data_IF_378616305534
#
_entry.id   IF_378616305534
#
_cell.length_a   1.000
_cell.length_b   1.000
_cell.length_c   1.000
_cell.angle_alpha   90.00
_cell.angle_beta   90.00
_cell.angle_gamma   90.00
#
_symmetry.space_group_name_H-M   'P 1'
#
loop_
_entity.id
_entity.type
_entity.pdbx_description
1 polymer ?
#
# COMPACT_ATOMS: atom_id res chain seq x y z
N UNK A 1 -9.36 5.88 -25.16
CA UNK A 1 -9.53 5.70 -23.54
C UNK A 1 -10.18 6.98 -22.96
N UNK A 2 -9.35 7.99 -22.95
CA UNK A 2 -10.05 8.98 -22.50
C UNK A 2 -11.60 9.68 -22.75
N UNK A 3 -11.83 9.97 -23.60
CA UNK A 3 -12.92 10.80 -24.43
C UNK A 3 -14.36 9.24 -24.08
N UNK A 4 -13.96 8.43 -24.13
CA UNK A 4 -15.30 7.20 -23.95
C UNK A 4 -15.20 7.10 -22.53
N UNK A 5 -13.99 7.12 -21.38
CA UNK A 5 -14.39 7.51 -19.83
C UNK A 5 -15.50 8.63 -19.44
N UNK A 6 -14.74 9.70 -20.25
CA UNK A 6 -15.52 10.63 -19.82
C UNK A 6 -16.53 10.65 -20.68
N UNK A 7 -17.63 9.98 -21.56
CA UNK A 7 -18.50 10.20 -21.87
C UNK A 7 -19.65 9.20 -21.56
N UNK A 8 -19.15 7.89 -20.51
CA UNK A 8 -19.83 7.21 -19.65
C UNK A 8 -19.46 7.63 -18.64
N UNK A 9 -18.75 8.32 -17.94
CA UNK A 9 -18.70 8.61 -16.43
C UNK A 9 -19.77 10.10 -16.59
N UNK A 10 -20.18 10.81 -17.50
CA UNK A 10 -21.26 11.94 -17.94
C UNK A 10 -22.79 10.99 -17.94
N UNK A 11 -22.46 9.98 -18.44
CA UNK A 11 -23.85 9.15 -19.10
C UNK A 11 -24.16 8.59 -17.71
N UNK A 12 -23.58 8.30 -16.78
CA UNK A 12 -23.68 6.95 -15.90
C UNK A 12 -23.75 8.13 -14.22
N UNK A 13 -23.29 8.85 -14.40
CA UNK A 13 -22.90 10.17 -12.93
C UNK A 13 -21.52 9.93 -12.35
N UNK A 14 -21.65 8.65 -12.71
CA UNK A 14 -20.16 7.75 -11.93
C UNK A 14 -19.19 7.89 -12.35
N UNK A 15 -18.23 8.52 -11.32
CA UNK A 15 -16.76 8.93 -12.40
C UNK A 15 -15.78 7.41 -11.58
N UNK A 16 -16.37 6.01 -11.45
CA UNK A 16 -15.72 5.42 -11.40
C UNK A 16 -14.86 4.52 -12.00
N UNK A 17 -14.93 4.30 -13.54
CA UNK A 17 -14.28 4.22 -14.42
C UNK A 17 -12.57 5.20 -14.55
N UNK A 18 -11.99 3.95 -14.33
CA UNK A 18 -10.38 4.87 -14.09
C UNK A 18 -10.13 4.64 -15.66
N UNK A 19 -9.37 6.36 -16.16
CA UNK A 19 -9.58 6.47 -17.53
C UNK A 19 -7.83 7.37 -16.92
N UNK A 20 -7.70 7.26 -15.74
CA UNK A 20 -5.66 8.00 -15.71
C UNK A 20 -5.24 7.45 -16.32
N UNK A 21 -4.44 7.62 -16.85
CA UNK A 21 -2.92 7.60 -17.56
C UNK A 21 -1.89 7.04 -16.08
N UNK A 22 -0.99 6.28 -16.21
CA UNK A 22 0.15 5.82 -15.32
C UNK A 22 0.65 7.19 -15.11
N UNK A 23 0.65 7.67 -15.86
CA UNK A 23 2.04 9.64 -15.78
C UNK A 23 0.47 10.49 -14.77
N UNK A 24 -0.36 10.12 -14.88
CA UNK A 24 -1.18 11.27 -13.96
C UNK A 24 -1.57 10.53 -12.85
N UNK A 25 -1.40 8.67 -12.52
CA UNK A 25 -1.31 8.23 -11.46
C UNK A 25 -0.02 8.70 -10.85
N UNK A 26 0.99 8.64 -10.95
CA UNK A 26 2.73 8.57 -10.93
C UNK A 26 2.63 10.58 -10.08
N UNK A 27 2.12 11.25 -11.03
CA UNK A 27 1.65 12.43 -10.54
C UNK A 27 0.78 12.75 -9.03
N UNK A 28 -0.32 12.40 -9.41
CA UNK A 28 -1.09 12.02 -7.96
C UNK A 28 -0.41 11.67 -7.04
N UNK A 29 -0.40 10.97 -6.83
CA UNK A 29 0.51 9.76 -5.87
C UNK A 29 1.76 10.48 -5.38
N UNK A 30 2.65 11.27 -6.19
CA UNK A 30 4.04 11.69 -5.83
C UNK A 30 4.46 12.90 -5.83
N UNK A 31 3.06 14.04 -5.94
CA UNK A 31 3.50 15.88 -6.37
C UNK A 31 2.23 16.23 -5.49
N UNK A 32 0.90 15.86 -5.65
CA UNK A 32 -0.36 16.10 -5.30
C UNK A 32 -1.15 15.48 -4.08
N UNK A 33 -0.37 14.39 -3.74
CA UNK A 33 -0.38 13.71 -2.48
C UNK A 33 -1.38 14.69 -1.36
N UNK A 34 -0.40 15.42 -1.01
CA UNK A 34 -0.42 16.47 0.39
C UNK A 34 -1.15 17.40 0.16
N UNK A 35 -1.31 17.96 -1.43
CA UNK A 35 -1.83 19.02 -2.27
C UNK A 35 -3.70 18.54 -1.65
N UNK A 36 -4.14 17.76 -1.89
CA UNK A 36 -5.56 17.10 -1.67
C UNK A 36 -5.52 16.20 -0.72
N UNK A 37 -4.54 15.87 0.53
CA UNK A 37 -5.22 15.06 1.37
C UNK A 37 -6.60 14.88 2.14
N UNK A 38 -6.92 15.88 2.26
CA UNK A 38 -8.30 16.09 2.83
C UNK A 38 -9.21 16.66 1.32
N UNK A 39 -8.96 16.55 0.60
CA UNK A 39 -10.29 17.01 -0.38
C UNK A 39 -11.69 15.45 -0.54
N UNK A 40 -11.34 14.78 0.51
CA UNK A 40 -12.87 13.66 1.17
C UNK A 40 -13.13 14.46 2.08
N UNK A 41 -12.92 15.20 2.79
CA UNK A 41 -12.90 15.63 4.53
C UNK A 41 -14.29 16.12 4.34
N UNK A 42 -15.61 15.28 5.11
CA UNK A 42 -16.79 15.16 5.79
C UNK A 42 -17.14 16.39 5.88
N UNK A 43 -16.23 17.28 6.38
CA UNK A 43 -16.91 18.68 6.62
C UNK A 43 -17.19 19.84 5.71
N UNK A 44 -16.78 19.51 4.05
CA UNK A 44 -17.14 19.90 2.83
C UNK A 44 -18.24 20.01 2.31
N UNK A 45 -18.72 20.47 1.89
CA UNK A 45 -19.89 20.30 0.68
C UNK A 45 -19.93 19.49 -0.53
N UNK A 46 -20.90 18.72 -0.73
CA UNK A 46 -20.42 17.81 -1.97
C UNK A 46 -20.64 18.38 -3.46
N UNK A 47 -20.71 19.86 -3.48
CA UNK A 47 -20.62 20.76 -4.61
C UNK A 47 -19.01 20.69 -4.16
N UNK A 48 -18.36 21.26 -3.32
CA UNK A 48 -17.06 21.82 -2.89
C UNK A 48 -15.85 20.48 -3.43
N UNK A 49 -16.14 19.65 -2.97
CA UNK A 49 -15.78 18.04 -2.99
C UNK A 49 -15.59 18.11 -4.79
N UNK A 50 -16.84 17.92 -5.42
CA UNK A 50 -16.64 18.13 -7.09
C UNK A 50 -15.94 18.83 -7.73
N UNK A 51 -15.94 20.12 -7.05
CA UNK A 51 -15.21 21.13 -7.54
C UNK A 51 -13.61 21.07 -6.90
N UNK A 52 -13.19 21.05 -6.42
CA UNK A 52 -11.71 20.39 -5.60
C UNK A 52 -11.13 18.90 -6.73
N UNK A 53 -12.15 17.96 -6.70
CA UNK A 53 -11.56 16.75 -8.02
C UNK A 53 -11.57 17.16 -9.13
N UNK A 54 -11.98 18.31 -9.64
CA UNK A 54 -12.17 18.29 -10.70
C UNK A 54 -11.17 19.41 -11.10
N UNK A 55 -10.46 20.29 -10.03
CA UNK A 55 -9.58 20.77 -10.00
C UNK A 55 -8.16 20.24 -10.55
N UNK A 56 -8.53 19.26 -9.25
CA UNK A 56 -6.98 18.37 -8.96
C UNK A 56 -6.70 17.63 -10.55
N UNK A 57 -8.21 17.08 -11.30
CA UNK A 57 -7.97 16.28 -12.55
C UNK A 57 -7.17 16.92 -13.35
N UNK A 58 -7.68 18.14 -13.72
CA UNK A 58 -6.92 19.21 -14.29
C UNK A 58 -5.44 19.53 -14.42
N UNK A 59 -5.16 19.59 -13.10
CA UNK A 59 -3.57 19.71 -12.78
C UNK A 59 -3.14 18.58 -12.46
N UNK A 60 -3.35 17.24 -12.52
CA UNK A 60 -3.13 16.00 -12.95
C UNK A 60 -2.69 15.57 -14.52
N UNK A 61 -3.56 16.03 -15.21
CA UNK A 61 -3.22 16.10 -16.88
C UNK A 61 -2.06 17.62 -17.51
N UNK A 62 -2.15 18.53 -16.81
CA UNK A 62 -1.37 19.44 -17.37
C UNK A 62 -0.04 18.95 -16.76
N UNK A 63 0.58 18.26 -15.30
CA UNK A 63 1.23 18.13 -15.05
C UNK A 63 1.95 16.70 -15.99
N UNK A 64 0.96 16.01 -16.03
CA UNK A 64 1.29 14.56 -16.74
C UNK A 64 1.93 15.05 -18.05
N UNK A 65 1.20 15.97 -18.54
CA UNK A 65 1.64 16.43 -20.45
C UNK A 65 3.31 17.15 -20.29
N UNK A 66 3.50 17.81 -18.80
CA UNK A 66 4.78 18.47 -18.71
C UNK A 66 5.87 17.59 -18.54
N UNK A 67 5.77 16.76 -17.68
CA UNK A 67 6.44 15.23 -17.06
C UNK A 67 7.10 14.58 -18.29
N UNK A 68 5.76 14.04 -19.20
CA UNK A 68 6.16 13.30 -20.58
C UNK A 68 7.18 14.06 -21.30
N UNK A 69 6.81 15.52 -21.91
CA UNK A 69 7.44 15.88 -22.32
C UNK A 69 8.74 16.52 -22.00
N UNK A 70 9.31 16.75 -20.66
CA UNK A 70 10.94 16.53 -20.23
C UNK A 70 11.50 15.42 -19.85
N UNK A 71 10.85 14.33 -19.59
CA UNK A 71 11.28 13.07 -19.25
C UNK A 71 11.76 12.45 -20.84
N UNK A 72 10.57 12.70 -21.27
CA UNK A 72 10.25 11.77 -23.35
C UNK A 72 11.62 10.39 -22.73
N UNK A 73 10.98 9.62 -21.57
CA UNK A 73 11.18 8.52 -21.16
C UNK A 73 9.99 7.17 -20.41
N UNK A 74 9.73 6.42 -21.43
CA UNK A 74 8.66 5.65 -20.47
C UNK A 74 9.04 4.52 -19.62
N UNK A 75 9.86 4.25 -19.57
CA UNK A 75 10.96 3.28 -18.90
C UNK A 75 11.03 4.04 -17.63
N UNK A 76 11.46 4.95 -17.69
CA UNK A 76 11.43 6.05 -16.16
C UNK A 76 10.41 6.20 -16.17
N UNK A 77 9.15 6.29 -16.26
CA UNK A 77 7.91 7.03 -16.16
C UNK A 77 7.43 5.47 -15.67
N UNK A 78 7.25 4.37 -16.26
CA UNK A 78 7.24 3.45 -15.35
C UNK A 78 7.86 2.88 -14.32
N UNK A 79 9.06 2.96 -14.03
CA UNK A 79 9.91 2.29 -12.97
C UNK A 79 9.69 3.45 -11.76
N UNK A 80 9.75 4.52 -11.85
CA UNK A 80 8.98 5.48 -10.68
C UNK A 80 7.07 5.63 -10.45
N UNK A 81 6.78 4.68 -11.52
CA UNK A 81 5.29 4.35 -10.84
C UNK A 81 5.20 2.90 -9.72
N UNK A 82 5.95 2.21 -10.71
CA UNK A 82 6.21 0.94 -10.09
C UNK A 82 6.67 0.99 -8.62
N UNK A 83 7.82 2.00 -8.25
CA UNK A 83 8.33 2.19 -7.42
C UNK A 83 7.47 2.96 -6.05
N UNK A 84 6.99 3.62 -6.60
CA UNK A 84 5.38 4.44 -5.78
C UNK A 84 3.82 3.84 -5.41
N UNK A 85 3.73 2.99 -5.69
CA UNK A 85 2.52 2.61 -5.72
C UNK A 85 1.94 1.78 -4.82
N UNK A 86 0.91 2.22 -4.18
CA UNK A 86 0.58 1.29 -2.84
C UNK A 86 0.14 -0.25 -3.53
N UNK A 87 0.62 -0.92 -2.66
CA UNK A 87 0.48 -2.83 -2.75
C UNK A 87 -0.34 -3.10 -1.93
N UNK A 88 -1.06 -2.62 -0.79
CA UNK A 88 -1.47 -3.04 0.42
C UNK A 88 -0.50 -3.46 1.40
N UNK A 89 -0.85 -3.40 2.58
CA UNK A 89 -0.55 -3.98 4.32
C UNK A 89 1.05 -3.11 4.49
N UNK A 90 0.58 -1.26 4.08
CA UNK A 90 1.50 -0.40 4.07
C UNK A 90 2.81 -0.62 3.02
N UNK A 91 2.56 -1.15 1.94
CA UNK A 91 3.36 -1.71 0.95
C UNK A 91 3.31 -1.08 0.02
N UNK A 92 4.48 -0.05 -0.24
CA UNK A 92 4.86 1.35 -0.98
C UNK A 92 5.71 0.59 -2.15
N UNK A 93 5.57 0.68 -3.76
CA UNK A 93 6.16 -0.21 -4.66
C UNK A 93 6.50 -1.69 -4.45
N UNK A 94 6.44 -2.03 -5.98
CA UNK A 94 7.04 -3.50 -6.33
C UNK A 94 8.39 -4.13 -5.60
N UNK A 95 9.15 -3.55 -5.12
CA UNK A 95 10.42 -4.02 -4.47
C UNK A 95 10.06 -4.79 -2.79
N UNK A 96 9.34 -3.44 -2.41
CA UNK A 96 8.38 -4.00 -1.27
C UNK A 96 7.35 -4.78 -0.78
N UNK A 97 6.91 -4.60 -1.80
CA UNK A 97 5.61 -6.35 -1.95
C UNK A 97 6.21 -6.59 -2.69
N UNK A 98 7.19 -7.27 -3.35
CA UNK A 98 8.10 -8.74 -3.46
C UNK A 98 9.03 -8.98 -2.40
N UNK A 99 9.30 -7.72 -1.45
CA UNK A 99 9.49 -8.71 -0.14
C UNK A 99 8.55 -9.12 0.81
N UNK A 100 7.52 -7.71 0.80
CA UNK A 100 6.42 -8.10 1.94
C UNK A 100 5.63 -9.62 1.66
N UNK A 101 4.99 -9.85 0.15
CA UNK A 101 4.47 -11.30 0.15
C UNK A 101 5.21 -12.31 -0.02
N UNK A 102 6.45 -12.53 -0.73
CA UNK A 102 7.54 -13.18 -1.00
C UNK A 102 8.82 -13.63 -0.55
N UNK A 103 9.05 -12.50 0.42
CA UNK A 103 10.42 -12.72 0.97
C UNK A 103 11.97 -12.29 -0.03
N UNK A 104 11.11 -11.78 -1.53
CA UNK A 104 12.58 -11.86 -2.35
C UNK A 104 12.34 -10.39 -3.28
N UNK A 105 13.76 -10.43 -3.51
CA UNK A 105 14.09 -9.62 -4.22
C UNK A 105 13.27 -9.39 -5.99
N UNK A 106 12.87 -8.19 -6.20
CA UNK A 106 11.82 -7.83 -7.57
C UNK A 106 12.05 -8.79 -8.45
N UNK A 107 13.57 -9.03 -9.17
CA UNK A 107 14.04 -9.45 -9.91
C UNK A 107 13.99 -11.14 -10.26
N UNK A 108 13.45 -11.41 -8.91
CA UNK A 108 13.36 -13.00 -8.72
C UNK A 108 12.60 -13.59 -8.05
N UNK A 109 11.29 -12.90 -8.81
CA UNK A 109 9.97 -12.98 -9.12
C UNK A 109 9.27 -13.70 -10.08
N UNK A 110 8.30 -14.64 -9.93
CA UNK A 110 8.28 -15.33 -10.97
C UNK A 110 7.16 -15.38 -11.70
N UNK A 111 6.52 -15.47 -12.64
CA UNK A 111 5.41 -15.03 -13.56
C UNK A 111 4.26 -15.05 -12.59
N UNK A 112 3.58 -15.72 -11.83
CA UNK A 112 2.50 -16.18 -11.04
C UNK A 112 2.83 -14.78 -9.90
N UNK A 113 3.86 -14.51 -9.41
CA UNK A 113 4.19 -13.60 -7.98
C UNK A 113 3.77 -12.37 -8.52
N UNK A 114 4.22 -11.74 -9.93
CA UNK A 114 4.26 -11.35 -10.54
C UNK A 114 2.91 -11.11 -10.96
N UNK A 115 1.84 -11.83 -11.71
CA UNK A 115 0.15 -11.29 -11.49
C UNK A 115 -0.31 -11.50 -10.35
N UNK A 116 0.11 -11.55 -8.91
CA UNK A 116 -0.33 -11.75 -7.81
C UNK A 116 -0.10 -10.16 -7.32
N UNK A 117 1.14 -9.32 -7.70
CA UNK A 117 1.17 -8.08 -7.34
C UNK A 117 0.15 -7.09 -8.04
N UNK A 118 0.56 -7.55 -9.66
CA UNK A 118 -0.49 -6.15 -10.53
C UNK A 118 -1.43 -6.39 -10.03
N UNK A 119 -2.57 -7.52 -9.50
CA UNK A 119 -3.80 -7.29 -9.24
C UNK A 119 -4.07 -6.87 -8.16
N UNK A 120 -3.46 -6.64 -7.07
CA UNK A 120 -3.57 -5.79 -5.96
C UNK A 120 -3.95 -4.09 -6.39
N UNK A 121 -3.17 -3.35 -7.92
CA UNK A 121 -2.95 -2.34 -8.13
C UNK A 121 -4.57 -1.74 -8.46
N UNK A 122 -5.28 -2.05 -8.35
CA UNK A 122 -7.06 -1.70 -8.62
C UNK A 122 -7.54 -1.49 -6.95
N UNK A 123 -7.28 -2.24 -6.10
CA UNK A 123 -7.90 -2.02 -4.89
C UNK A 123 -7.08 -2.61 -3.81
N UNK A 124 -6.21 -2.05 -3.10
CA UNK A 124 -5.24 -2.70 -2.41
C UNK A 124 -5.43 -3.08 -0.98
N UNK A 125 -6.66 -2.76 -0.73
CA UNK A 125 -7.50 -3.26 0.57
C UNK A 125 -7.79 -4.23 0.14
N UNK A 126 -8.90 -4.82 -0.90
CA UNK A 126 -9.59 -5.60 -1.56
C UNK A 126 -8.93 -6.74 -1.99
N UNK A 127 -8.00 -6.24 -2.57
CA UNK A 127 -6.96 -7.53 -3.32
C UNK A 127 -5.63 -7.81 -2.22
N UNK A 128 -5.41 -7.51 -1.27
CA UNK A 128 -4.39 -7.99 -0.26
C UNK A 128 -4.59 -9.44 -0.50
N UNK A 129 -3.24 -10.03 -1.05
CA UNK A 129 -3.33 -11.55 -1.06
C UNK A 129 -2.99 -12.62 0.06
N UNK A 130 -2.95 -11.29 1.42
CA UNK A 130 -2.63 -12.20 2.58
C UNK A 130 -4.30 -11.90 3.21
N UNK A 131 -4.88 -10.96 3.04
CA UNK A 131 -5.92 -10.87 3.86
C UNK A 131 -7.06 -10.95 2.77
N UNK A 132 -7.01 -10.88 1.58
CA UNK A 132 -8.36 -11.54 0.83
C UNK A 132 -7.81 -12.57 -0.28
N UNK A 133 -7.01 -13.75 -0.50
CA UNK A 133 -6.14 -14.71 -1.19
C UNK A 133 -7.50 -15.21 -2.50
N UNK A 134 -8.57 -15.59 -1.90
CA UNK A 134 -9.59 -15.75 -3.06
C UNK A 134 -9.82 -14.64 -4.07
N UNK A 135 -10.05 -13.22 -3.76
CA UNK A 135 -10.03 -11.98 -4.33
C UNK A 135 -8.97 -11.43 -5.40
N UNK A 136 -7.43 -11.92 -4.40
CA UNK A 136 -6.74 -11.19 -5.25
C UNK A 136 -6.38 -12.64 -6.69
N UNK A 137 -6.62 -13.57 -6.28
CA UNK A 137 -7.03 -14.99 -7.27
C UNK A 137 -7.67 -14.97 -8.50
N UNK A 138 -8.79 -14.23 -8.37
CA UNK A 138 -9.57 -13.78 -9.18
C UNK A 138 -9.00 -12.79 -10.26
N UNK A 139 -8.13 -11.66 -9.79
CA UNK A 139 -7.71 -10.42 -10.27
C UNK A 139 -6.37 -11.40 -11.24
N UNK A 140 -5.88 -12.39 -10.73
CA UNK A 140 -4.42 -12.66 -11.09
C UNK A 140 -4.49 -13.60 -11.97
N UNK A 141 -5.99 -14.11 -12.27
CA UNK A 141 -6.07 -14.73 -13.52
C UNK A 141 -6.90 -14.17 -14.05
N UNK A 142 -7.19 -13.00 -13.97
CA UNK A 142 -7.57 -12.07 -15.01
C UNK A 142 -6.42 -11.21 -15.53
N UNK A 143 -5.08 -10.65 -15.05
CA UNK A 143 -4.07 -10.16 -15.67
C UNK A 143 -3.11 -11.02 -16.11
N UNK A 144 -3.67 -12.74 -15.88
CA UNK A 144 -2.61 -13.87 -16.77
C UNK A 144 -3.63 -14.32 -18.20
N UNK A 145 -4.87 -13.84 -18.06
CA UNK A 145 -5.84 -13.72 -19.44
C UNK A 145 -5.69 -12.88 -20.17
N UNK A 146 -5.31 -11.60 -19.77
CA UNK A 146 -4.98 -10.42 -20.65
C UNK A 146 -3.69 -10.43 -21.48
N UNK A 147 -2.37 -10.82 -20.11
CA UNK A 147 -1.47 -10.85 -20.70
C UNK A 147 -1.23 -12.24 -21.91
N UNK A 148 -1.87 -13.78 -21.78
CA UNK A 148 -1.82 -14.46 -22.63
C UNK A 148 -2.94 -13.48 -24.38
N UNK A 149 -4.20 -12.93 -23.87
CA UNK A 149 -5.12 -12.40 -25.39
C UNK A 149 -3.85 -11.32 -25.83
N UNK A 150 -3.04 -10.61 -25.24
CA UNK A 150 -2.53 -10.00 -26.19
C UNK A 150 -0.97 -10.35 -26.49
N UNK A 151 -0.73 -11.33 -25.99
CA UNK A 151 0.52 -12.59 -26.90
C UNK A 151 1.52 -12.14 -25.96
N UNK A 152 1.46 -11.42 -24.49
CA UNK A 152 3.05 -11.70 -23.42
C UNK A 152 3.40 -12.60 -23.12
N UNK A 153 2.05 -13.84 -22.86
CA UNK A 153 2.85 -14.82 -22.39
C UNK A 153 2.23 -16.03 -23.28
N UNK A 154 2.91 -16.99 -23.42
CA UNK A 154 2.62 -18.28 -24.21
C UNK A 154 1.24 -19.38 -23.58
N UNK A 155 0.76 -20.03 -23.81
CA UNK A 155 -0.43 -20.96 -23.40
C UNK A 155 0.30 -21.76 -22.31
N UNK A 156 1.68 -22.24 -22.41
CA UNK A 156 2.71 -23.47 -21.72
C UNK A 156 2.77 -22.38 -20.61
N UNK A 157 2.98 -20.71 -20.33
CA UNK A 157 3.37 -19.89 -19.61
C UNK A 157 1.96 -19.81 -18.80
N UNK A 158 1.05 -19.05 -19.11
CA UNK A 158 -0.03 -19.58 -18.55
C UNK A 158 -0.72 -20.25 -17.75
N UNK A 159 -0.21 -21.68 -18.37
CA UNK A 159 -1.02 -22.83 -17.51
C UNK A 159 0.01 -23.29 -16.68
N UNK A 160 1.41 -22.89 -16.16
CA UNK A 160 2.23 -23.14 -15.33
C UNK A 160 2.28 -22.07 -14.45
N UNK A 161 1.85 -21.01 -14.73
CA UNK A 161 1.68 -20.08 -13.56
C UNK A 161 0.01 -20.06 -12.81
N UNK A 162 -1.16 -20.56 -13.54
CA UNK A 162 -2.18 -20.88 -12.94
C UNK A 162 -2.33 -22.05 -11.89
N UNK A 163 -1.20 -23.41 -12.76
CA UNK A 163 -0.71 -24.33 -11.70
C UNK A 163 -0.38 -24.21 -10.28
N UNK A 164 0.49 -23.00 -10.47
CA UNK A 164 1.40 -22.39 -9.11
C UNK A 164 0.67 -21.96 -7.94
N UNK A 165 1.03 -22.91 -6.55
CA UNK A 165 0.29 -22.54 -5.46
C UNK A 165 1.22 -21.02 -4.57
N UNK A 166 1.64 -20.38 -5.64
CA UNK A 166 1.55 -18.70 -4.73
C UNK A 166 0.73 -18.37 -3.63
N UNK A 167 -0.60 -18.57 -3.43
CA UNK A 167 -0.84 -18.40 -2.10
C UNK A 167 -0.27 -18.96 -0.71
N UNK A 168 -0.40 -20.50 -1.40
CA UNK A 168 0.51 -21.55 0.07
C UNK A 168 1.93 -20.75 0.32
N UNK A 169 2.79 -20.29 -0.40
CA UNK A 169 3.68 -19.74 -0.39
C UNK A 169 3.79 -17.97 0.42
N UNK A 170 2.69 -17.43 0.20
CA UNK A 170 1.99 -16.57 0.80
C UNK A 170 2.12 -16.32 2.62
N UNK A 171 0.97 -17.23 2.66
CA UNK A 171 0.65 -17.56 4.15
C UNK A 171 1.79 -18.44 4.78
N UNK A 172 2.61 -19.52 4.85
CA UNK A 172 3.87 -19.92 5.08
C UNK A 172 4.92 -18.45 5.40
N UNK A 173 5.07 -17.57 4.17
CA UNK A 173 5.62 -16.55 4.36
C UNK A 173 5.68 -16.06 5.61
N UNK A 174 4.35 -15.47 5.50
CA UNK A 174 3.87 -14.75 6.80
C UNK A 174 3.45 -14.80 7.83
N UNK A 175 3.08 -15.97 7.97
CA UNK A 175 2.80 -16.72 8.79
C UNK A 175 4.44 -16.56 10.56
N UNK A 176 5.68 -17.11 9.60
CA UNK A 176 6.84 -16.89 9.85
C UNK A 176 7.46 -15.35 9.99
N UNK A 177 6.76 -14.13 9.45
CA UNK A 177 6.51 -12.82 9.63
C UNK A 177 6.04 -12.01 10.87
N UNK A 178 4.95 -12.76 11.09
CA UNK A 178 3.95 -12.14 12.14
C UNK A 178 4.69 -12.53 13.39
N UNK A 179 5.91 -13.43 13.81
CA UNK A 179 6.49 -13.79 14.80
C UNK A 179 7.97 -12.81 14.69
N UNK A 180 8.13 -12.32 13.57
CA UNK A 180 9.45 -11.64 13.83
C UNK A 180 9.42 -10.31 13.55
N UNK A 181 8.46 -9.39 13.55
CA UNK A 181 8.29 -7.78 12.50
C UNK A 181 7.80 -7.23 13.45
N UNK A 182 7.75 -7.12 14.26
CA UNK A 182 6.73 -6.25 15.18
C UNK A 182 7.73 -6.26 17.09
N UNK A 183 8.70 -6.62 17.22
CA UNK A 183 9.42 -6.02 18.55
C UNK A 183 9.05 -4.63 18.92
N UNK A 184 9.04 -4.49 20.35
CA UNK A 184 8.91 -3.21 20.93
C UNK A 184 10.16 -2.44 20.67
N UNK A 185 11.38 -2.78 20.21
CA UNK A 185 12.62 -2.40 20.14
C UNK A 185 12.16 -1.90 18.20
N UNK A 186 11.75 -2.16 17.87
CA UNK A 186 11.60 -1.86 16.26
C UNK A 186 11.33 -0.71 15.98
N UNK A 187 9.57 -0.50 16.93
CA UNK A 187 9.40 0.65 16.91
C UNK A 187 9.43 1.52 17.79
N UNK A 188 10.05 1.20 18.68
CA UNK A 188 11.18 2.47 19.15
C UNK A 188 12.36 3.08 18.30
N UNK A 189 12.58 2.15 17.69
CA UNK A 189 13.54 2.66 16.84
C UNK A 189 13.03 3.72 15.44
N UNK A 190 11.79 2.88 14.98
CA UNK A 190 11.19 3.79 14.09
C UNK A 190 10.48 5.46 14.52
N UNK A 191 10.50 5.39 15.87
CA UNK A 191 10.07 6.48 16.65
C UNK A 191 10.86 7.52 16.82
N UNK A 192 12.26 6.91 17.01
CA UNK A 192 13.27 7.91 17.45
C UNK A 192 13.99 8.44 15.66
N UNK A 193 13.63 7.42 14.71
CA UNK A 193 14.11 7.76 13.55
C UNK A 193 13.44 9.13 13.12
N UNK A 194 11.98 8.49 13.33
CA UNK A 194 10.85 9.70 12.98
C UNK A 194 11.20 11.05 13.75
N UNK A 195 11.57 11.13 15.12
CA UNK A 195 11.80 12.40 15.48
C UNK A 195 13.04 12.87 15.45
N UNK A 196 14.17 12.88 14.87
CA UNK A 196 15.51 12.61 14.50
C UNK A 196 15.29 12.98 13.16
N UNK A 197 14.60 12.88 12.15
CA UNK A 197 14.13 13.69 11.01
C UNK A 197 13.11 14.95 11.12
N UNK A 198 12.57 14.95 11.98
CA UNK A 198 11.28 15.98 11.92
C UNK A 198 12.36 17.18 12.66
N UNK A 199 12.94 16.85 14.21
CA UNK A 199 13.37 17.71 15.20
C UNK A 199 14.59 18.17 14.91
N UNK A 200 15.56 17.20 14.12
CA UNK A 200 17.23 17.70 14.07
C UNK A 200 17.27 17.78 12.11
N UNK A 201 16.36 17.29 11.55
CA UNK A 201 16.99 17.28 9.69
C UNK A 201 15.58 18.42 9.52
N UNK A 202 15.07 18.90 10.33
CA UNK A 202 13.57 19.66 9.89
C UNK A 202 12.77 19.27 8.19
N UNK A 203 12.58 17.95 8.48
CA UNK A 203 11.43 17.19 7.78
C UNK A 203 10.05 17.72 7.92
N UNK A 204 9.13 17.87 7.24
CA UNK A 204 7.75 17.23 7.66
C UNK A 204 7.52 16.28 8.01
N UNK A 205 6.30 16.27 9.00
CA UNK A 205 5.88 14.69 9.36
C UNK A 205 5.91 13.81 8.35
N UNK A 206 4.99 14.31 7.23
CA UNK A 206 4.84 13.49 5.86
C UNK A 206 6.20 13.35 4.91
N UNK A 207 7.22 14.09 4.94
CA UNK A 207 8.20 13.90 4.63
C UNK A 207 9.55 12.52 5.37
N UNK A 208 9.26 12.97 6.48
CA UNK A 208 9.76 11.95 7.56
C UNK A 208 9.28 10.41 7.25
N UNK A 209 7.74 10.12 7.33
CA UNK A 209 7.07 9.37 6.85
C UNK A 209 7.88 8.30 5.30
N UNK A 210 7.44 9.12 4.44
CA UNK A 210 8.47 8.99 3.38
C UNK A 210 10.02 8.89 3.16
N UNK A 211 10.98 9.15 4.17
CA UNK A 211 11.96 8.78 3.94
C UNK A 211 11.98 7.09 4.62
N UNK A 212 11.39 7.55 5.99
CA UNK A 212 11.73 6.08 6.66
C UNK A 212 10.69 4.70 5.82
N UNK A 213 10.12 4.69 5.18
CA UNK A 213 9.08 3.49 4.39
C UNK A 213 9.43 3.60 2.78
N UNK A 214 9.93 4.87 2.02
CA UNK A 214 9.95 4.80 0.92
C UNK A 214 11.53 5.32 0.57
N UNK A 215 12.25 6.29 0.72
CA UNK A 215 13.50 6.89 0.83
C UNK A 215 14.27 5.87 1.59
N UNK A 216 14.26 4.40 1.53
CA UNK A 216 15.36 3.09 1.40
C UNK A 216 16.61 3.55 2.05
N UNK A 217 16.09 3.94 3.29
CA UNK A 217 17.10 4.24 4.33
C UNK A 217 17.77 2.64 4.95
N UNK A 218 18.59 2.81 5.44
CA UNK A 218 19.27 1.97 5.89
C UNK A 218 19.51 2.25 7.28
N UNK A 219 18.92 1.51 8.51
CA UNK A 219 18.69 2.13 9.69
C UNK A 219 19.58 1.03 10.27
N UNK A 220 20.67 0.98 11.07
CA UNK A 220 21.28 0.34 11.63
C UNK A 220 21.29 0.67 13.08
N UNK A 221 21.06 -0.70 13.72
CA UNK A 221 20.83 -0.38 15.72
C UNK A 221 21.70 -1.27 15.87
N UNK A 222 21.48 -1.54 17.27
CA UNK A 222 22.56 -1.91 18.08
C UNK A 222 21.83 -3.50 18.63
N UNK A 223 20.51 -3.94 18.11
CA UNK A 223 19.85 -5.11 18.80
C UNK A 223 20.60 -6.37 18.02
N UNK A 224 20.76 -7.24 19.57
CA UNK A 224 21.07 -8.47 19.39
C UNK A 224 19.94 -9.12 19.29
N UNK A 225 19.53 -10.17 18.05
CA UNK A 225 18.49 -10.87 17.79
C UNK A 225 18.63 -11.94 18.57
N UNK A 226 19.63 -12.37 19.38
CA UNK A 226 19.47 -13.31 20.13
C UNK A 226 19.19 -13.04 21.56
N UNK A 227 19.73 -12.12 21.89
CA UNK A 227 19.07 -10.95 23.15
C UNK A 227 17.19 -11.64 23.13
N UNK A 228 17.25 -10.63 21.79
CA UNK A 228 15.91 -10.37 21.46
C UNK A 228 14.79 -11.32 21.65
N UNK A 229 15.38 -12.08 20.91
CA UNK A 229 14.42 -13.86 21.06
C UNK A 229 13.63 -14.36 22.69
N UNK A 230 15.39 -14.26 23.56
CA UNK A 230 15.13 -14.32 25.22
C UNK A 230 14.35 -13.54 25.54
N UNK A 231 14.20 -12.28 25.43
CA UNK A 231 13.37 -11.56 25.88
C UNK A 231 12.06 -11.30 25.63
N UNK A 232 11.66 -11.67 24.41
CA UNK A 232 10.40 -12.32 23.61
C UNK A 232 9.42 -13.61 24.44
N UNK A 233 10.44 -14.50 24.47
CA UNK A 233 10.13 -15.37 24.77
C UNK A 233 9.51 -16.00 26.45
N UNK A 234 10.70 -15.04 27.45
CA UNK A 234 10.72 -14.82 28.27
C UNK A 234 9.19 -14.01 28.74
N UNK A 235 9.03 -12.96 27.97
CA UNK A 235 7.86 -12.11 28.26
C UNK A 235 6.32 -12.49 27.89
N UNK A 236 6.35 -13.14 26.89
CA UNK A 236 5.01 -14.18 26.62
C UNK A 236 5.28 -15.45 27.28
N UNK A 237 6.00 -15.56 28.44
CA UNK A 237 5.65 -16.86 29.45
C UNK A 237 4.76 -16.61 30.64
N UNK A 238 3.81 -17.39 30.75
CA UNK A 238 2.62 -16.95 31.60
C UNK A 238 3.05 -16.89 32.87
N UNK A 239 4.40 -18.06 33.26
CA UNK A 239 4.93 -18.40 34.23
C UNK A 239 5.35 -16.93 35.35
N UNK A 240 5.90 -16.07 34.24
CA UNK A 240 6.79 -15.18 35.06
C UNK A 240 5.63 -14.03 35.35
N UNK A 241 4.50 -14.27 35.65
CA UNK A 241 3.53 -13.09 35.84
C UNK A 241 2.43 -13.99 36.80
N UNK A 242 2.62 -13.55 38.32
CA UNK A 242 1.65 -13.56 39.30
C UNK A 242 0.40 -13.88 38.95
N UNK A 243 0.20 -15.14 38.93
CA UNK A 243 -1.58 -15.19 38.37
C UNK A 243 -2.34 -14.70 39.29
N UNK A 244 -2.37 -14.25 40.14
CA UNK A 244 -3.38 -13.55 40.94
C UNK A 244 -3.91 -12.03 40.75
N UNK A 245 -2.97 -11.29 40.22
CA UNK A 245 -3.24 -10.15 39.74
C UNK A 245 -4.14 -9.98 38.63
N UNK A 246 -5.31 -9.37 38.96
CA UNK A 246 -6.23 -9.06 38.10
C UNK A 246 -6.62 -7.43 37.78
N UNK A 247 -6.48 -6.62 36.73
CA UNK A 247 -6.00 -5.74 36.60
C UNK A 247 -7.78 -5.27 35.76
N UNK A 248 -8.87 -5.18 36.20
CA UNK A 248 -9.59 -4.07 35.65
C UNK A 248 -9.76 -2.98 35.14
N UNK A 249 -9.79 -2.30 34.20
CA UNK A 249 -9.67 -1.76 33.48
C UNK A 249 -11.08 -1.13 33.00
N UNK A 250 -11.39 -0.11 32.28
CA UNK A 250 -12.84 0.11 31.97
C UNK A 250 -12.29 1.42 30.82
N UNK A 251 -12.64 0.55 28.95
CA UNK A 251 -12.60 1.38 28.11
C UNK A 251 -13.99 2.50 28.18
N UNK A 252 -13.97 3.62 28.10
CA UNK A 252 -15.11 4.71 27.70
C UNK A 252 -14.58 5.16 26.33
N UNK A 253 -15.40 4.95 25.10
CA UNK A 253 -15.35 5.35 24.13
C UNK A 253 -16.81 5.73 23.51
N UNK A 254 -16.84 7.21 23.15
CA UNK A 254 -17.92 7.98 22.03
C UNK A 254 -17.94 7.83 20.84
N UNK A 255 -19.19 7.64 20.32
CA UNK A 255 -19.33 6.97 19.23
C UNK A 255 -20.79 8.41 18.91
N UNK A 256 -20.04 9.17 17.66
CA UNK A 256 -21.14 10.00 17.20
C UNK A 256 -21.96 9.51 16.01
N UNK A 257 -23.37 9.02 17.00
CA UNK A 257 -24.34 8.27 15.38
C UNK A 257 -24.65 9.71 14.88
N UNK A 258 -25.24 8.69 13.46
CA UNK A 258 -25.75 9.51 12.30
C UNK A 258 -26.67 10.70 12.26
N UNK A 259 -27.51 11.19 13.69
CA UNK A 259 -28.43 12.20 13.90
C UNK A 259 -27.75 13.05 14.58
N UNK A 260 -26.24 13.11 15.05
CA UNK A 260 -25.21 14.11 15.46
C UNK A 260 -25.06 13.82 16.66
N UNK A 261 -25.88 12.52 17.41
CA UNK A 261 -26.52 12.33 19.02
C UNK A 261 -24.64 11.38 19.51
N UNK A 262 -24.48 12.02 20.56
CA UNK A 262 -23.05 11.41 20.84
C UNK A 262 -23.34 10.01 22.18
N UNK A 263 -23.22 9.36 21.77
CA UNK A 263 -23.33 8.45 22.96
C UNK A 263 -21.80 7.70 23.76
N UNK A 264 -21.89 7.39 24.71
CA UNK A 264 -20.60 6.47 25.85
C UNK A 264 -21.15 5.46 26.16
N UNK A 265 -19.84 4.28 25.88
CA UNK A 265 -19.96 3.10 26.04
C UNK A 265 -18.98 2.98 26.33
#
# INVERSE_FOLDING_TARGET
>A
GIVRALVADVRTRDFSQGASTLTQQLIKNNVLSEQWANENDSNISKIEKMERQVQRKIQEQYLAIELEKKVNDKNWILENYLNSINLGSNTLGVQAAAQRYFGKDVSKLTLSECAVIAGITKNPAGYNPILHPKENAKRRKNVLDAMKKQGYISQKQYDKAMADDVYGRISEHNDVREETMNTYFVDAVIDDVFDDLVNIKGYSESEAYKAIYQGGLTIKSTQNLQIQKICDEEVADKANYDAGTKYSFYLSFQVKEKDGTIKTY
#
